data_IF_324933833448
#
_entry.id   IF_324933833448
#
_cell.length_a   1.000
_cell.length_b   1.000
_cell.length_c   1.000
_cell.angle_alpha   90.00
_cell.angle_beta   90.00
_cell.angle_gamma   90.00
#
_symmetry.space_group_name_H-M   'P 1'
#
loop_
_entity.id
_entity.type
_entity.pdbx_description
1 polymer ?
#
# COMPACT_ATOMS: atom_id res chain seq x y z
N UNK A 1 -15.20 25.38 -13.90
CA UNK A 1 -15.36 26.33 -13.22
C UNK A 1 -14.34 26.26 -12.29
N UNK A 2 -13.80 27.43 -11.44
CA UNK A 2 -13.01 27.72 -10.41
C UNK A 2 -12.73 26.42 -9.21
N UNK A 3 -11.90 25.69 -9.11
CA UNK A 3 -11.76 24.86 -8.04
C UNK A 3 -11.47 25.14 -6.78
N UNK A 4 -12.69 25.23 -5.80
CA UNK A 4 -12.86 25.53 -4.89
C UNK A 4 -12.43 24.65 -3.80
N UNK A 5 -11.40 25.87 -2.74
CA UNK A 5 -10.56 25.00 -1.65
C UNK A 5 -10.86 24.75 -0.84
N UNK A 6 -10.54 23.52 -0.04
CA UNK A 6 -10.68 22.62 0.58
C UNK A 6 -10.22 22.98 2.67
N UNK A 7 -11.22 23.33 3.37
CA UNK A 7 -10.56 23.55 4.98
C UNK A 7 -9.85 22.62 5.56
N UNK A 8 -8.80 22.71 5.47
CA UNK A 8 -7.89 21.44 6.62
C UNK A 8 -9.02 20.81 7.52
N UNK A 9 -9.21 21.39 8.77
CA UNK A 9 -9.71 21.33 10.03
C UNK A 9 -10.87 20.33 10.09
N UNK A 10 -11.75 20.59 8.82
CA UNK A 10 -12.92 19.97 8.54
C UNK A 10 -12.31 18.50 7.81
N UNK A 11 -11.60 18.10 6.95
CA UNK A 11 -10.79 16.64 6.73
C UNK A 11 -10.54 16.04 8.01
N UNK A 12 -9.28 16.76 8.60
CA UNK A 12 -8.94 15.89 9.85
C UNK A 12 -9.71 15.74 11.07
N UNK A 13 -10.94 16.63 11.10
CA UNK A 13 -12.16 16.35 12.06
C UNK A 13 -12.60 14.81 11.39
N UNK A 14 -13.04 15.04 9.89
CA UNK A 14 -13.42 13.98 9.47
C UNK A 14 -12.92 12.59 9.77
N UNK A 15 -11.60 12.76 9.28
CA UNK A 15 -10.70 11.71 9.38
C UNK A 15 -10.74 10.92 10.97
N UNK A 16 -10.62 11.41 11.99
CA UNK A 16 -10.28 11.36 13.30
C UNK A 16 -11.94 10.97 13.64
N UNK A 17 -13.40 11.63 13.17
CA UNK A 17 -14.26 10.60 13.73
C UNK A 17 -14.88 9.33 13.55
N UNK A 18 -14.40 9.35 11.94
CA UNK A 18 -13.86 7.75 10.88
C UNK A 18 -13.30 6.54 11.75
N UNK A 19 -11.92 7.02 12.07
CA UNK A 19 -11.19 6.24 12.97
C UNK A 19 -11.54 6.32 14.47
N UNK A 20 -12.31 6.44 14.85
CA UNK A 20 -12.67 7.00 16.64
C UNK A 20 -14.42 6.20 16.60
N UNK A 21 -15.22 5.96 15.00
CA UNK A 21 -16.10 5.15 15.40
C UNK A 21 -16.01 3.99 15.44
N UNK A 22 -16.55 3.09 16.54
CA UNK A 22 -16.50 1.92 16.87
C UNK A 22 -17.23 1.11 16.30
N UNK A 23 -18.83 1.29 15.15
CA UNK A 23 -19.39 0.29 14.67
C UNK A 23 -18.97 0.33 13.13
N UNK A 24 -17.99 1.42 12.49
CA UNK A 24 -17.56 1.71 11.76
C UNK A 24 -16.60 0.46 11.07
N UNK A 25 -16.79 -0.34 10.18
CA UNK A 25 -16.02 -0.70 9.59
C UNK A 25 -14.77 -0.31 8.78
N UNK A 26 -13.52 -0.31 10.01
CA UNK A 26 -11.94 0.01 9.01
C UNK A 26 -11.31 -0.49 8.36
N UNK A 27 -10.87 -0.58 6.94
CA UNK A 27 -9.79 -0.91 6.46
C UNK A 27 -8.75 -0.06 6.27
N UNK A 28 -7.27 -0.95 6.07
CA UNK A 28 -5.96 -0.20 5.63
C UNK A 28 -5.80 -0.87 4.26
N UNK A 29 -5.69 0.06 3.32
CA UNK A 29 -4.51 -0.81 2.44
C UNK A 29 -3.32 0.25 2.58
N UNK A 30 -2.21 -1.00 2.54
CA UNK A 30 -0.88 -0.37 2.72
C UNK A 30 -0.05 -0.50 1.27
N UNK A 31 0.17 0.01 0.72
CA UNK A 31 1.53 0.41 -0.87
C UNK A 31 2.52 0.63 -0.43
N UNK A 32 3.33 -0.13 -1.15
CA UNK A 32 5.42 0.45 -1.24
C UNK A 32 5.53 1.43 -0.63
N UNK A 33 5.20 2.81 -0.59
CA UNK A 33 5.60 4.01 -0.08
C UNK A 33 5.36 3.95 1.38
N UNK A 34 4.63 2.84 2.46
CA UNK A 34 4.57 2.61 3.60
C UNK A 34 6.09 2.30 4.37
N UNK A 35 6.80 1.65 3.59
CA UNK A 35 8.13 0.73 4.50
C UNK A 35 8.98 2.39 3.95
N UNK A 36 8.92 2.94 3.18
CA UNK A 36 9.72 3.99 3.10
C UNK A 36 9.93 5.15 4.12
N UNK A 37 8.69 5.15 4.75
CA UNK A 37 8.70 5.53 6.11
C UNK A 37 9.36 5.51 7.36
N UNK A 38 9.80 4.24 7.44
CA UNK A 38 11.04 4.14 8.36
C UNK A 38 12.33 3.44 7.80
N UNK A 39 12.67 4.78 8.57
CA UNK A 39 14.20 5.29 8.36
C UNK A 39 14.90 4.75 9.16
N UNK A 40 16.25 3.73 8.45
CA UNK A 40 17.39 3.29 9.20
C UNK A 40 18.70 3.60 7.93
N UNK A 41 19.78 3.55 9.39
CA UNK A 41 21.25 3.94 8.76
C UNK A 41 21.31 2.17 7.94
N UNK A 42 21.93 2.77 6.97
CA UNK A 42 22.88 1.94 6.42
C UNK A 42 23.84 1.50 7.00
N UNK A 43 24.14 0.32 7.10
CA UNK A 43 24.97 -0.60 8.37
C UNK A 43 26.43 -0.07 7.04
N UNK A 44 26.30 -0.76 6.13
CA UNK A 44 27.68 -0.45 5.52
C UNK A 44 28.13 1.03 4.65
N UNK A 45 27.55 2.36 4.61
CA UNK A 45 27.48 3.18 4.28
C UNK A 45 26.94 4.27 5.47
N UNK A 46 26.53 3.89 6.38
CA UNK A 46 26.47 5.22 7.74
C UNK A 46 25.22 5.92 6.74
N UNK A 47 24.89 5.88 5.68
CA UNK A 47 23.88 6.92 5.54
C UNK A 47 22.49 6.44 5.63
N UNK A 48 21.11 8.09 5.96
CA UNK A 48 20.21 7.41 6.34
C UNK A 48 19.14 7.25 4.75
N UNK A 49 18.26 6.13 5.42
CA UNK A 49 17.75 5.26 4.07
C UNK A 49 16.69 5.06 4.55
N UNK A 50 15.24 4.75 3.48
CA UNK A 50 14.26 4.31 3.88
C UNK A 50 14.59 2.38 4.18
N UNK A 51 13.73 1.85 5.15
CA UNK A 51 14.04 0.24 5.37
C UNK A 51 13.75 -0.38 3.88
N UNK A 52 13.01 0.00 3.28
CA UNK A 52 12.60 -0.49 1.97
C UNK A 52 12.24 0.34 1.09
N UNK A 53 12.81 0.19 0.46
CA UNK A 53 12.68 1.55 -0.84
C UNK A 53 11.22 1.38 -1.76
N UNK A 54 10.65 2.19 -2.28
CA UNK A 54 9.81 2.14 -3.06
C UNK A 54 9.90 1.33 -4.43
N UNK A 55 8.90 1.15 -5.12
CA UNK A 55 8.86 0.30 -6.55
C UNK A 55 10.24 0.93 -7.44
N UNK A 56 9.83 2.48 -7.56
CA UNK A 56 11.11 2.77 -7.89
C UNK A 56 12.64 2.42 -7.84
N UNK A 57 13.00 2.81 -6.09
CA UNK A 57 13.90 2.45 -5.86
C UNK A 57 14.62 0.78 -5.60
N UNK A 58 13.23 0.03 -5.69
CA UNK A 58 13.48 -1.41 -5.70
C UNK A 58 14.09 -2.07 -6.96
N UNK A 59 13.74 -1.37 -8.09
CA UNK A 59 13.48 -1.54 -9.57
C UNK A 59 15.11 -1.07 -9.52
N UNK A 60 15.69 0.21 -9.32
CA UNK A 60 16.79 0.28 -9.46
C UNK A 60 17.89 -0.37 -8.47
N UNK A 61 17.75 -0.92 -7.73
CA UNK A 61 18.79 -1.57 -7.01
C UNK A 61 18.31 -3.30 -7.93
N UNK A 62 17.58 -3.68 -7.98
CA UNK A 62 17.46 -5.21 -8.96
C UNK A 62 17.97 -4.96 -10.57
N UNK A 63 18.36 -3.41 -11.06
CA UNK A 63 19.03 -3.16 -12.18
C UNK A 63 20.16 -2.93 -12.03
N UNK A 64 20.56 -2.62 -11.15
CA UNK A 64 22.31 -2.39 -11.14
C UNK A 64 22.70 -4.01 -10.60
N UNK A 65 21.72 -4.65 -9.86
CA UNK A 65 22.50 -6.04 -9.40
C UNK A 65 22.47 -7.03 -11.13
N UNK A 66 21.48 -6.74 -11.83
CA UNK A 66 21.17 -7.03 -12.60
C UNK A 66 22.25 -6.68 -14.18
N UNK A 67 22.47 -5.80 -13.93
CA UNK A 67 23.43 -5.24 -15.19
C UNK A 67 25.31 -6.14 -14.73
N UNK A 68 25.67 -5.74 -13.11
CA UNK A 68 26.29 -6.06 -12.58
C UNK A 68 26.89 -7.76 -13.05
N UNK A 69 25.61 -8.39 -12.95
CA UNK A 69 25.89 -10.08 -13.01
C UNK A 69 26.96 -10.69 -13.93
N UNK A 70 28.01 -11.79 -13.91
CA UNK A 70 28.20 -12.32 -14.48
C UNK A 70 27.64 -13.06 -15.33
N UNK A 71 26.53 -13.84 -15.01
CA UNK A 71 26.02 -14.96 -15.59
C UNK A 71 24.62 -14.18 -16.10
N UNK A 72 23.95 -12.89 -15.81
CA UNK A 72 22.72 -12.87 -16.17
C UNK A 72 23.12 -11.54 -17.04
N UNK A 73 23.57 -10.50 -17.10
CA UNK A 73 23.69 -9.54 -17.58
C UNK A 73 23.34 -9.63 -19.22
N UNK A 74 23.96 -10.14 -20.18
CA UNK A 74 23.94 -10.33 -20.82
C UNK A 74 22.66 -10.44 -21.42
N UNK A 75 22.03 -11.88 -21.00
CA UNK A 75 20.16 -12.27 -21.28
C UNK A 75 19.36 -11.05 -20.50
N UNK A 76 19.72 -9.84 -19.83
CA UNK A 76 19.22 -8.92 -19.08
C UNK A 76 19.20 -7.82 -20.45
N UNK A 77 20.20 -7.73 -20.36
CA UNK A 77 20.16 -6.75 -22.01
C UNK A 77 19.10 -6.89 -22.60
N UNK A 78 19.15 -8.05 -23.47
CA UNK A 78 18.55 -8.87 -24.25
C UNK A 78 16.66 -8.43 -23.85
N UNK A 79 16.39 -8.71 -22.69
CA UNK A 79 15.28 -8.61 -22.29
C UNK A 79 14.55 -7.09 -21.99
N UNK A 80 15.55 -6.12 -21.51
CA UNK A 80 15.05 -4.98 -21.49
C UNK A 80 15.08 -3.86 -22.58
N UNK A 81 16.60 -4.42 -23.72
CA UNK A 81 15.81 -4.16 -25.41
C UNK A 81 14.62 -4.25 -26.10
N UNK A 82 14.28 -5.98 -25.38
CA UNK A 82 12.88 -6.30 -25.57
C UNK A 82 11.88 -5.42 -25.55
N UNK A 83 12.12 -5.03 -24.26
CA UNK A 83 10.75 -4.18 -23.17
C UNK A 83 10.19 -2.46 -23.88
N UNK A 84 11.82 -1.82 -24.13
CA UNK A 84 12.14 -0.97 -25.21
C UNK A 84 11.29 -0.93 -26.47
N UNK A 85 11.92 -1.97 -26.96
CA UNK A 85 11.27 -1.90 -28.81
C UNK A 85 9.84 -2.37 -28.34
N UNK A 86 8.94 -2.65 -27.19
CA UNK A 86 7.64 -3.15 -27.08
C UNK A 86 6.89 -1.66 -26.76
N UNK A 87 7.88 -0.20 -26.70
CA UNK A 87 6.84 0.79 -26.56
C UNK A 87 7.44 1.30 -24.72
N UNK A 88 8.19 0.71 -23.61
CA UNK A 88 8.53 0.84 -22.48
C UNK A 88 9.52 0.98 -21.98
N UNK A 89 10.45 2.05 -21.87
CA UNK A 89 11.85 2.30 -21.75
C UNK A 89 12.37 2.28 -20.61
N UNK A 90 11.34 2.53 -19.48
CA UNK A 90 11.49 2.34 -18.03
C UNK A 90 10.65 1.10 -17.55
N UNK A 91 10.85 0.06 -17.76
CA UNK A 91 9.88 -1.13 -16.97
C UNK A 91 10.26 -0.66 -15.24
N UNK A 92 9.27 -1.30 -14.81
CA UNK A 92 9.34 -0.80 -12.95
C UNK A 92 9.76 -2.80 -13.02
N UNK A 93 10.08 -3.73 -12.08
CA UNK A 93 10.85 -4.47 -11.69
C UNK A 93 9.54 -5.73 -12.05
N UNK A 94 8.19 -5.25 -11.61
CA UNK A 94 7.01 -5.78 -11.89
C UNK A 94 6.49 -6.20 -13.35
N UNK A 95 6.80 -4.65 -13.86
CA UNK A 95 6.87 -5.09 -15.42
C UNK A 95 7.86 -6.19 -15.92
N UNK A 96 8.93 -5.99 -15.69
CA UNK A 96 10.26 -7.04 -16.11
C UNK A 96 9.51 -8.18 -15.79
N UNK A 97 9.27 -8.84 -14.67
CA UNK A 97 8.46 -10.24 -14.12
C UNK A 97 7.41 -10.35 -14.71
N UNK A 98 6.53 -9.30 -15.28
CA UNK A 98 5.30 -9.83 -16.20
C UNK A 98 5.95 -9.95 -17.90
N UNK A 99 6.89 -8.86 -18.17
CA UNK A 99 7.40 -9.74 -19.52
C UNK A 99 8.07 -10.47 -19.74
N UNK A 100 8.96 -11.16 -18.87
CA UNK A 100 9.40 -12.66 -18.76
C UNK A 100 8.49 -14.06 -18.66
N UNK A 101 7.40 -13.50 -17.79
CA UNK A 101 6.42 -14.55 -17.56
C UNK A 101 5.65 -15.06 -18.79
N UNK A 102 5.23 -13.58 -19.59
CA UNK A 102 4.62 -13.32 -20.80
C UNK A 102 5.17 -14.18 -22.34
N UNK A 103 7.25 -14.24 -22.06
CA UNK A 103 7.61 -14.29 -23.45
C UNK A 103 7.72 -15.84 -22.71
N UNK A 104 8.03 -16.31 -21.70
CA UNK A 104 8.45 -17.97 -21.27
C UNK A 104 7.35 -18.52 -21.62
N UNK A 105 5.60 -18.34 -21.78
CA UNK A 105 4.79 -19.12 -22.34
C UNK A 105 4.84 -19.23 -23.18
N UNK A 106 5.24 -18.16 -24.04
CA UNK A 106 5.10 -17.97 -25.79
C UNK A 106 6.56 -18.89 -26.43
N UNK A 107 7.85 -18.70 -25.78
CA UNK A 107 8.75 -19.56 -25.96
C UNK A 107 8.75 -21.02 -26.06
N UNK A 108 8.03 -21.59 -25.36
CA UNK A 108 7.88 -22.97 -25.32
C UNK A 108 9.34 -23.70 -25.40
N UNK A 109 9.70 -24.40 -26.84
CA UNK A 109 10.85 -25.36 -27.14
C UNK A 109 11.51 -24.17 -28.28
N UNK A 110 10.99 -22.85 -28.52
CA UNK A 110 11.66 -22.15 -29.46
C UNK A 110 12.55 -20.82 -29.10
N UNK A 111 12.67 -20.35 -29.55
CA UNK A 111 13.61 -18.90 -28.94
C UNK A 111 12.55 -18.08 -29.05
N UNK A 112 12.26 -17.09 -28.36
CA UNK A 112 11.40 -15.61 -28.02
C UNK A 112 12.03 -14.31 -27.77
N UNK A 113 12.01 -13.27 -29.05
CA UNK A 113 13.25 -12.65 -29.08
C UNK A 113 14.22 -12.69 -28.40
N UNK A 114 15.17 -14.00 -29.55
CA UNK A 114 16.56 -14.08 -29.31
C UNK A 114 16.66 -14.96 -27.45
N UNK A 115 15.75 -15.35 -27.13
CA UNK A 115 15.62 -15.87 -25.60
C UNK A 115 15.20 -17.32 -25.41
N UNK A 116 15.55 -17.93 -24.95
CA UNK A 116 15.06 -19.59 -24.76
C UNK A 116 14.05 -19.31 -23.54
N UNK A 117 13.77 -20.84 -22.90
CA UNK A 117 12.90 -21.04 -21.82
C UNK A 117 13.73 -21.04 -20.74
N UNK A 118 14.54 -21.32 -20.92
CA UNK A 118 15.91 -21.76 -19.53
C UNK A 118 16.31 -20.19 -19.19
N UNK A 119 16.72 -19.30 -20.23
CA UNK A 119 17.51 -17.98 -19.78
C UNK A 119 16.13 -17.49 -19.38
N UNK A 120 15.18 -17.26 -19.78
CA UNK A 120 13.53 -16.50 -19.18
C UNK A 120 13.33 -17.23 -18.16
N UNK A 121 13.64 -18.37 -17.25
CA UNK A 121 13.29 -18.91 -16.17
C UNK A 121 14.31 -18.93 -15.07
N UNK A 122 15.53 -18.37 -15.51
CA UNK A 122 16.84 -18.47 -15.03
C UNK A 122 16.38 -17.03 -14.40
N UNK A 123 16.18 -15.90 -15.37
CA UNK A 123 16.02 -14.25 -15.00
C UNK A 123 14.65 -14.24 -14.12
N UNK A 124 13.83 -14.92 -14.34
CA UNK A 124 12.49 -14.55 -13.48
C UNK A 124 13.10 -15.23 -12.06
N UNK A 125 14.44 -16.38 -11.79
CA UNK A 125 14.13 -16.71 -10.39
C UNK A 125 15.09 -15.60 -9.88
N UNK A 126 15.71 -14.73 -10.58
CA UNK A 126 17.30 -14.37 -10.70
C UNK A 126 16.58 -13.13 -9.79
N UNK A 127 15.62 -12.39 -10.80
CA UNK A 127 15.09 -11.26 -10.52
C UNK A 127 13.88 -11.26 -8.87
N UNK A 128 13.50 -12.71 -8.56
CA UNK A 128 12.59 -12.94 -7.53
C UNK A 128 13.75 -12.80 -6.22
N UNK A 129 14.57 -13.73 -6.87
CA UNK A 129 15.73 -13.28 -5.69
C UNK A 129 16.72 -12.19 -5.20
N UNK A 130 16.79 -11.16 -6.13
CA UNK A 130 16.99 -9.83 -5.71
C UNK A 130 15.64 -9.16 -5.11
N UNK A 131 14.58 -9.16 -5.71
CA UNK A 131 13.75 -8.66 -4.98
C UNK A 131 13.50 -9.15 -3.15
N UNK A 132 13.92 -10.66 -3.17
CA UNK A 132 13.27 -10.91 -2.31
C UNK A 132 14.51 -9.97 -1.12
N UNK A 133 15.75 -10.14 -1.38
CA UNK A 133 17.23 -9.80 -0.38
C UNK A 133 16.54 -8.59 -0.41
N UNK A 134 16.56 -7.27 -1.47
CA UNK A 134 16.30 -5.95 -0.71
C UNK A 134 15.10 -6.31 0.16
N UNK A 135 13.67 -6.55 0.26
CA UNK A 135 12.74 -6.58 1.02
C UNK A 135 12.58 -7.47 2.36
N UNK A 136 14.07 -7.79 2.43
CA UNK A 136 13.57 -9.20 3.61
C UNK A 136 14.27 -8.50 4.54
N UNK A 137 13.70 -8.05 5.52
CA UNK A 137 14.07 -6.75 6.58
C UNK A 137 13.38 -6.88 7.85
N UNK A 138 13.61 -6.81 8.62
CA UNK A 138 13.67 -6.84 10.15
C UNK A 138 12.81 -5.40 10.27
N UNK A 139 11.73 -5.22 10.79
CA UNK A 139 11.16 -4.19 11.20
C UNK A 139 12.47 -3.12 12.60
N UNK A 140 12.33 -2.62 12.81
CA UNK A 140 13.47 -1.85 13.89
C UNK A 140 12.82 -1.97 14.89
N UNK A 141 13.58 -2.26 16.21
CA UNK A 141 12.46 -2.13 17.49
C UNK A 141 12.47 -1.26 18.17
N UNK A 142 12.34 0.25 17.79
CA UNK A 142 12.34 1.43 17.66
C UNK A 142 10.76 2.01 17.88
N UNK A 143 10.16 2.43 18.11
CA UNK A 143 9.07 2.98 17.95
C UNK A 143 8.82 3.35 16.64
N UNK A 144 7.99 2.95 15.91
CA UNK A 144 7.69 3.19 14.02
C UNK A 144 6.44 3.19 13.80
N UNK A 145 5.92 3.75 12.39
CA UNK A 145 4.59 3.60 11.70
C UNK A 145 3.67 2.79 12.51
N UNK A 146 4.68 1.33 12.06
CA UNK A 146 3.86 0.09 12.03
C UNK A 146 3.46 -0.43 13.43
N UNK A 147 4.53 -0.06 14.38
CA UNK A 147 3.82 -0.16 15.83
C UNK A 147 2.64 0.66 16.58
N UNK A 148 2.82 2.33 16.00
CA UNK A 148 1.37 2.87 16.16
C UNK A 148 -0.06 2.15 15.35
N UNK A 149 0.13 1.84 14.33
CA UNK A 149 -0.93 1.08 13.92
C UNK A 149 -1.39 -0.02 14.24
N UNK A 150 -0.30 -1.04 14.79
CA UNK A 150 -0.57 -2.11 15.56
C UNK A 150 -1.53 -1.93 16.88
N UNK A 151 -1.11 -0.76 17.44
CA UNK A 151 -1.47 -0.13 18.76
C UNK A 151 -3.00 0.11 18.56
N UNK A 152 -2.96 0.85 17.94
CA UNK A 152 -4.55 0.99 17.21
C UNK A 152 -5.58 0.34 16.74
N UNK A 153 -5.11 -1.10 16.14
CA UNK A 153 -5.62 -1.96 15.96
C UNK A 153 -5.94 -2.75 17.15
N UNK A 154 -4.80 -3.30 18.17
CA UNK A 154 -5.06 -3.82 19.40
C UNK A 154 -6.30 -3.23 20.38
N UNK A 155 -6.99 -1.87 19.91
CA UNK A 155 -8.15 -1.47 20.58
C UNK A 155 -9.19 -2.31 20.10
N UNK A 156 -9.89 -2.94 20.86
CA UNK A 156 -10.57 -4.33 20.54
C UNK A 156 -11.43 -3.14 20.31
N UNK A 157 -11.94 -3.10 18.77
CA UNK A 157 -13.18 -2.36 17.78
C UNK A 157 -14.27 -3.91 17.73
N UNK A 158 -15.37 -3.39 17.33
CA UNK A 158 -16.22 -4.16 16.98
C UNK A 158 -17.25 -3.09 15.53
N UNK A 159 -17.01 -3.75 14.33
CA UNK A 159 -16.49 -4.70 13.63
C UNK A 159 -14.20 -4.75 13.98
N UNK A 160 -13.84 -5.82 14.13
CA UNK A 160 -12.08 -6.08 13.58
C UNK A 160 -11.78 -5.50 12.23
N UNK A 161 -10.18 -4.49 12.38
CA UNK A 161 -9.80 -3.76 11.51
C UNK A 161 -9.45 -4.87 10.15
N UNK A 162 -9.45 -4.25 9.04
CA UNK A 162 -8.66 -5.53 7.78
C UNK A 162 -7.93 -4.28 7.90
N UNK A 163 -6.61 -5.25 7.32
CA UNK A 163 -5.69 -4.72 6.57
C UNK A 163 -5.52 -5.31 5.18
N UNK A 164 -5.18 -4.41 3.87
CA UNK A 164 -4.98 -4.98 2.61
C UNK A 164 -3.61 -4.50 2.30
N UNK A 165 -2.72 -5.40 1.90
CA UNK A 165 -1.12 -4.63 1.40
C UNK A 165 -1.10 -5.34 0.20
N UNK A 166 0.05 -4.42 -1.11
CA UNK A 166 0.77 -5.15 -2.42
C UNK A 166 1.77 -5.32 -1.57
N UNK A 167 2.43 -5.36 -0.35
CA UNK A 167 3.77 -5.15 -0.05
C UNK A 167 4.64 -6.86 0.26
N UNK A 168 5.00 -7.13 -0.30
CA UNK A 168 5.89 -8.24 -0.60
C UNK A 168 6.31 -8.82 1.06
N UNK A 169 7.12 -7.77 1.78
CA UNK A 169 7.38 -7.81 3.05
C UNK A 169 6.29 -8.32 4.26
N UNK A 170 7.32 -8.35 5.02
CA UNK A 170 6.49 -9.23 6.83
C UNK A 170 6.55 -7.91 7.61
N UNK A 171 6.59 -6.79 6.91
CA UNK A 171 6.42 -5.65 8.44
C UNK A 171 5.16 -5.63 8.98
N UNK A 172 3.86 -5.47 8.41
CA UNK A 172 2.95 -5.44 9.59
C UNK A 172 2.45 -6.45 10.08
N UNK A 173 2.74 -7.86 10.27
CA UNK A 173 3.24 -9.02 10.40
C UNK A 173 3.83 -8.77 12.18
N UNK A 174 4.87 -8.78 11.93
CA UNK A 174 6.05 -8.30 12.67
C UNK A 174 5.52 -7.30 13.91
N UNK A 175 4.97 -6.10 13.11
CA UNK A 175 4.40 -5.27 14.25
C UNK A 175 3.04 -5.83 15.04
N UNK A 176 2.50 -6.75 14.37
CA UNK A 176 1.37 -6.83 15.10
C UNK A 176 1.53 -8.35 16.10
N UNK A 177 2.54 -8.95 15.71
CA UNK A 177 3.22 -10.16 16.56
C UNK A 177 3.55 -9.58 17.79
N UNK A 178 4.38 -8.58 17.79
CA UNK A 178 5.37 -8.06 18.92
C UNK A 178 4.39 -7.25 19.72
N UNK A 179 3.12 -6.59 19.15
CA UNK A 179 2.33 -6.46 19.99
C UNK A 179 1.20 -7.21 20.01
N UNK A 180 1.39 -8.39 19.69
CA UNK A 180 0.53 -9.76 20.68
C UNK A 180 -1.35 -9.53 19.86
N UNK A 181 -1.11 -8.80 18.79
CA UNK A 181 -2.30 -8.36 17.99
C UNK A 181 -3.06 -9.73 17.23
N UNK A 182 -4.04 -10.34 17.58
CA UNK A 182 -4.22 -11.38 16.93
C UNK A 182 -4.81 -11.45 15.73
N UNK A 183 -4.39 -11.94 14.38
CA UNK A 183 -4.46 -11.69 13.14
C UNK A 183 -5.17 -13.19 12.22
N UNK A 184 -5.28 -12.79 11.45
CA UNK A 184 -5.41 -14.22 10.53
C UNK A 184 -5.33 -13.32 9.06
N UNK A 185 -4.63 -14.27 8.42
CA UNK A 185 -3.91 -14.08 7.08
C UNK A 185 -4.02 -15.13 5.84
N UNK A 186 -4.92 -15.74 6.08
CA UNK A 186 -5.18 -16.77 5.35
C UNK A 186 -4.03 -18.60 5.83
N UNK A 187 -3.42 -18.21 6.32
CA UNK A 187 -3.01 -19.06 6.49
C UNK A 187 -3.05 -20.10 7.80
N UNK A 188 -3.40 -21.32 7.95
CA UNK A 188 -3.37 -22.14 9.52
C UNK A 188 -1.99 -23.19 9.24
N UNK A 189 -2.26 -23.44 10.69
CA UNK A 189 -1.27 -24.24 11.01
C UNK A 189 -0.02 -23.83 12.00
N UNK A 190 0.99 -24.70 12.83
CA UNK A 190 1.60 -23.76 13.31
C UNK A 190 3.46 -24.05 12.71
N UNK A 191 3.65 -25.15 12.86
CA UNK A 191 5.35 -25.17 12.09
C UNK A 191 5.50 -25.41 10.41
N UNK A 192 3.94 -25.82 9.87
CA UNK A 192 3.94 -25.43 8.56
C UNK A 192 2.56 -24.59 7.90
N UNK A 193 2.30 -23.89 7.72
CA UNK A 193 1.00 -22.96 8.03
C UNK A 193 0.95 -23.43 6.86
N UNK A 194 -0.46 -23.69 6.08
CA UNK A 194 -1.02 -24.17 4.81
C UNK A 194 -2.21 -23.19 4.58
N UNK A 195 -2.17 -22.35 3.60
CA UNK A 195 -3.68 -21.10 2.93
C UNK A 195 -4.49 -22.18 3.08
N UNK A 196 -5.67 -22.10 4.02
CA UNK A 196 -6.77 -22.48 4.36
C UNK A 196 -8.09 -21.16 3.35
N UNK A 197 -8.21 -22.00 2.75
CA UNK A 197 -9.83 -21.30 1.69
C UNK A 197 -11.11 -21.31 2.20
N UNK A 198 -11.55 -22.33 2.62
CA UNK A 198 -12.65 -22.72 3.56
C UNK A 198 -12.58 -22.21 4.53
N UNK A 199 -11.57 -21.85 5.65
CA UNK A 199 -11.71 -20.96 6.61
C UNK A 199 -12.00 -19.64 6.35
N UNK A 200 -11.85 -19.22 5.53
CA UNK A 200 -11.89 -17.27 4.42
C UNK A 200 -13.67 -17.44 4.52
N UNK A 201 -14.02 -18.01 3.10
CA UNK A 201 -15.23 -18.36 2.97
C UNK A 201 -16.35 -18.37 3.85
N UNK A 202 -16.09 -19.71 4.35
CA UNK A 202 -16.49 -19.78 5.63
C UNK A 202 -17.21 -18.96 6.66
N UNK A 203 -16.20 -18.22 7.32
CA UNK A 203 -16.34 -16.66 8.05
C UNK A 203 -15.71 -17.29 9.14
N UNK A 204 -15.83 -18.58 9.48
CA UNK A 204 -15.45 -19.03 11.03
C UNK A 204 -14.08 -18.59 12.08
N UNK A 205 -14.00 -17.06 11.35
CA UNK A 205 -12.08 -16.60 12.14
C UNK A 205 -12.84 -16.32 13.28
N UNK A 206 -12.67 -16.32 14.76
CA UNK A 206 -12.75 -15.38 15.65
C UNK A 206 -12.91 -13.86 15.19
N UNK A 207 -14.15 -12.97 15.66
CA UNK A 207 -14.38 -11.91 15.56
C UNK A 207 -13.50 -10.79 15.85
N UNK A 208 -12.70 -11.08 17.04
CA UNK A 208 -11.77 -10.40 17.56
C UNK A 208 -10.75 -10.43 16.87
N UNK A 209 -10.43 -11.49 16.19
CA UNK A 209 -8.89 -10.98 15.23
C UNK A 209 -8.96 -9.75 14.40
N UNK A 210 -8.13 -9.30 14.14
CA UNK A 210 -7.89 -8.34 12.77
C UNK A 210 -7.79 -9.61 11.66
N UNK A 211 -7.67 -9.03 9.91
CA UNK A 211 -7.68 -9.87 8.80
C UNK A 211 -6.33 -9.06 7.92
N UNK A 212 -5.93 -9.78 7.93
CA UNK A 212 -4.45 -9.36 7.01
C UNK A 212 -4.57 -9.92 5.64
N UNK A 213 -4.46 -9.41 4.27
CA UNK A 213 -4.75 -9.60 3.32
C UNK A 213 -3.72 -9.35 2.01
N UNK A 214 -2.56 -10.13 1.90
CA UNK A 214 -1.75 -10.00 0.97
C UNK A 214 -1.95 -9.84 -0.68
N UNK A 215 -2.11 -9.04 -1.27
CA UNK A 215 -3.46 -8.90 -2.57
C UNK A 215 -1.62 -9.22 -3.85
N UNK A 216 -0.82 -9.13 -3.39
CA UNK A 216 0.06 -9.56 -4.37
C UNK A 216 1.71 -10.52 -3.51
N UNK A 217 0.92 -11.19 -2.91
CA UNK A 217 2.06 -12.37 -1.99
C UNK A 217 2.97 -11.67 -0.96
N UNK A 218 3.39 -12.78 -0.53
CA UNK A 218 4.63 -12.35 -0.27
C UNK A 218 5.93 -13.04 -0.21
N UNK A 219 7.05 -12.69 0.61
CA UNK A 219 8.42 -13.33 0.54
C UNK A 219 8.22 -14.59 1.44
N UNK A 220 7.52 -14.95 1.90
CA UNK A 220 7.33 -16.28 2.96
C UNK A 220 6.27 -17.05 2.27
N UNK A 221 5.50 -16.79 1.22
CA UNK A 221 5.44 -17.50 0.48
C UNK A 221 5.25 -18.97 -0.41
N UNK A 222 5.64 -20.15 -0.30
CA UNK A 222 5.76 -20.99 -1.37
C UNK A 222 4.50 -21.87 -1.78
N UNK A 223 4.95 -21.84 -2.88
CA UNK A 223 4.22 -22.99 -3.53
C UNK A 223 5.02 -24.52 -3.21
N UNK A 224 4.61 -25.54 -2.11
CA UNK A 224 5.07 -26.48 -2.60
C UNK A 224 4.89 -27.69 -3.02
N UNK A 225 5.70 -28.66 -4.09
CA UNK A 225 5.41 -29.18 -5.23
C UNK A 225 4.46 -30.42 -4.77
N UNK A 226 5.11 -31.15 -3.60
CA UNK A 226 4.48 -32.39 -3.27
C UNK A 226 2.63 -32.44 -2.67
N UNK A 227 2.70 -31.52 -1.70
CA UNK A 227 1.60 -31.04 -1.41
C UNK A 227 0.15 -30.27 -2.39
N UNK A 228 1.16 -29.89 -2.91
CA UNK A 228 0.51 -28.88 -4.44
C UNK A 228 -0.52 -27.77 -3.63
N UNK A 229 0.01 -27.15 -2.51
CA UNK A 229 -0.48 -26.54 -1.46
C UNK A 229 0.26 -25.23 -1.37
N UNK A 230 -0.48 -23.95 -1.17
CA UNK A 230 0.22 -22.79 -0.97
C UNK A 230 0.81 -23.08 0.36
N UNK A 231 1.98 -22.33 1.27
CA UNK A 231 2.57 -22.74 2.34
C UNK A 231 3.50 -21.63 2.68
N UNK A 232 3.47 -21.20 4.28
CA UNK A 232 4.09 -20.43 4.67
C UNK A 232 5.58 -20.92 5.04
N UNK A 233 6.82 -20.21 4.59
CA UNK A 233 7.49 -20.85 5.16
C UNK A 233 8.87 -19.89 4.42
N UNK A 234 9.76 -19.49 5.46
CA UNK A 234 10.67 -18.58 5.49
C UNK A 234 12.05 -19.65 5.10
N UNK A 235 12.17 -20.95 5.45
CA UNK A 235 13.00 -22.31 4.91
C UNK A 235 13.03 -22.54 3.32
N UNK A 236 13.89 -22.31 2.72
CA UNK A 236 13.99 -23.23 1.54
C UNK A 236 14.04 -24.27 1.87
N UNK A 237 12.88 -25.01 1.70
CA UNK A 237 13.23 -26.18 0.97
C UNK A 237 13.59 -26.79 -0.13
N UNK A 238 14.10 -27.53 -0.69
CA UNK A 238 14.61 -28.21 -1.88
C UNK A 238 13.40 -28.62 -2.81
N UNK A 239 13.13 -27.41 -3.81
CA UNK A 239 12.08 -27.41 -4.87
C UNK A 239 10.87 -26.72 -4.64
N UNK A 240 11.14 -25.62 -3.66
CA UNK A 240 9.60 -25.15 -3.10
C UNK A 240 9.23 -23.60 -4.00
N UNK A 241 8.76 -23.11 -4.72
CA UNK A 241 8.94 -22.14 -5.57
C UNK A 241 8.26 -20.71 -5.03
N UNK A 242 9.00 -19.67 -4.72
CA UNK A 242 8.43 -18.26 -4.20
C UNK A 242 7.67 -17.76 -5.45
N UNK A 243 5.94 -17.05 -4.32
CA UNK A 243 5.12 -16.46 -4.63
C UNK A 243 4.97 -15.24 -4.47
N UNK A 244 5.80 -14.45 -5.26
CA UNK A 244 5.65 -13.21 -5.72
C UNK A 244 5.10 -12.99 -6.92
N UNK A 245 3.66 -12.20 -6.76
CA UNK A 245 3.07 -12.06 -7.88
C UNK A 245 3.02 -10.21 -8.19
N UNK A 246 3.67 -10.09 -9.49
CA UNK A 246 3.53 -8.58 -9.92
C UNK A 246 2.34 -8.19 -10.76
N UNK A 247 2.18 -6.62 -10.29
CA UNK A 247 1.11 -6.00 -10.87
C UNK A 247 -0.12 -6.10 -12.23
N UNK A 248 1.03 -6.17 -13.15
CA UNK A 248 0.58 -6.84 -14.63
C UNK A 248 0.91 -7.83 -15.54
N UNK A 249 -0.26 -8.97 -14.90
CA UNK A 249 -0.65 -9.79 -16.34
C UNK A 249 -1.87 -10.32 -16.30
N UNK A 250 -2.86 -10.59 -17.46
CA UNK A 250 -3.66 -10.43 -17.76
C UNK A 250 -4.55 -12.10 -17.35
N UNK A 251 -6.07 -12.09 -16.76
CA UNK A 251 -6.77 -12.94 -16.95
C UNK A 251 -6.57 -14.25 -16.14
N UNK A 252 -5.19 -14.58 -16.39
CA UNK A 252 -5.01 -16.18 -16.15
C UNK A 252 -4.43 -16.62 -14.80
N UNK A 253 -3.63 -15.82 -14.36
CA UNK A 253 -2.73 -16.10 -13.40
C UNK A 253 -2.97 -15.57 -11.51
N UNK A 254 -3.89 -14.09 -12.27
CA UNK A 254 -4.51 -13.84 -10.78
C UNK A 254 -6.12 -14.33 -10.48
N UNK A 255 -6.11 -15.39 -11.42
CA UNK A 255 -7.20 -16.78 -10.68
C UNK A 255 -6.57 -17.76 -10.24
N UNK A 256 -4.90 -17.75 -10.10
CA UNK A 256 -4.39 -18.73 -9.40
C UNK A 256 -4.82 -18.41 -7.39
N UNK A 257 -5.03 -19.35 -6.77
CA UNK A 257 -5.23 -19.21 -5.40
C UNK A 257 -3.55 -19.33 -5.34
N UNK A 258 -3.58 -18.21 -3.80
CA UNK A 258 -4.78 -17.59 -3.39
C UNK A 258 -5.14 -15.92 -3.56
N UNK A 259 -3.99 -15.90 -4.91
CA UNK A 259 -4.29 -14.12 -4.94
C UNK A 259 -5.72 -13.30 -5.17
N UNK A 260 -6.80 -14.61 -6.08
CA UNK A 260 -7.99 -14.23 -6.44
C UNK A 260 -8.77 -14.36 -4.60
N UNK A 261 -8.82 -14.96 -3.99
CA UNK A 261 -9.44 -14.99 -2.89
C UNK A 261 -9.18 -13.60 -1.98
N UNK A 262 -7.72 -13.33 -1.93
CA UNK A 262 -7.37 -11.86 -1.19
C UNK A 262 -8.03 -10.55 -2.14
N UNK A 263 -8.36 -10.49 -3.32
CA UNK A 263 -8.88 -9.59 -3.84
C UNK A 263 -10.16 -9.62 -3.85
N UNK A 264 -10.97 -10.66 -4.09
CA UNK A 264 -12.18 -11.06 -3.78
C UNK A 264 -12.50 -10.57 -2.49
N UNK A 265 -11.39 -10.75 -1.28
CA UNK A 265 -11.94 -10.13 0.14
C UNK A 265 -11.74 -8.61 0.10
N UNK A 266 -10.82 -7.79 -0.72
CA UNK A 266 -11.52 -6.81 -0.89
C UNK A 266 -12.39 -5.98 -1.53
N UNK A 267 -12.61 -6.34 -2.40
CA UNK A 267 -14.21 -6.20 -3.24
C UNK A 267 -15.29 -6.70 -2.17
N UNK A 268 -15.00 -8.07 -1.14
CA UNK A 268 -16.44 -8.26 -0.46
C UNK A 268 -16.10 -6.84 0.43
N UNK A 269 -15.23 -6.73 1.18
CA UNK A 269 -14.94 -5.48 2.18
C UNK A 269 -15.98 -4.30 2.04
N UNK A 270 -15.28 -3.92 0.86
CA UNK A 270 -15.87 -2.24 0.41
C UNK A 270 -17.46 -2.51 0.02
N UNK A 271 -17.84 -4.01 -0.97
CA UNK A 271 -19.21 -4.01 -1.05
C UNK A 271 -19.95 -4.12 0.07
N UNK A 272 -19.70 -4.36 1.41
CA UNK A 272 -20.36 -4.95 2.66
C UNK A 272 -21.56 -4.00 2.70
N UNK A 273 -22.92 -4.45 2.45
CA UNK A 273 -23.98 -4.04 3.20
C UNK A 273 -24.73 -3.50 3.59
N UNK A 274 -24.77 -4.23 4.83
CA UNK A 274 -25.10 -4.21 5.97
C UNK A 274 -25.00 -2.92 6.97
N UNK A 275 -23.54 -2.46 6.73
CA UNK A 275 -22.83 -1.17 7.62
C UNK A 275 -22.14 -0.72 6.51
N UNK A 276 -21.81 0.60 7.06
CA UNK A 276 -20.93 1.89 6.14
C UNK A 276 -19.00 1.28 6.07
N UNK A 277 -18.71 1.44 5.32
CA UNK A 277 -17.10 0.69 5.16
C UNK A 277 -15.84 2.33 4.98
N UNK A 278 -15.35 1.95 5.88
CA UNK A 278 -14.13 3.23 5.27
C UNK A 278 -12.49 2.47 5.17
N UNK A 279 -12.48 2.55 4.00
CA UNK A 279 -10.98 1.95 3.48
C UNK A 279 -10.28 4.02 3.77
N UNK A 280 -8.77 3.47 4.08
CA UNK A 280 -7.85 4.37 4.28
C UNK A 280 -6.29 3.87 3.67
N UNK A 281 -6.58 4.61 2.14
CA UNK A 281 -5.30 4.06 1.78
C UNK A 281 -4.13 4.77 1.75
N UNK A 282 -3.03 4.23 2.05
CA UNK A 282 -1.41 5.11 2.64
C UNK A 282 -0.47 4.47 1.52
N UNK A 283 0.48 5.03 0.87
CA UNK A 283 1.66 4.77 0.67
C UNK A 283 1.14 3.95 -1.03
N UNK A 284 -0.13 4.02 -1.54
CA UNK A 284 -0.11 3.53 -3.33
C UNK A 284 -0.28 4.24 -3.94
N UNK A 285 0.29 4.18 -5.14
CA UNK A 285 0.52 5.79 -5.93
C UNK A 285 -0.56 5.21 -7.21
N UNK A 286 -1.33 3.91 -7.19
CA UNK A 286 -2.58 3.57 -8.32
C UNK A 286 -1.71 3.44 -9.35
N UNK A 287 -0.42 2.63 -9.50
CA UNK A 287 0.10 2.23 -10.74
C UNK A 287 -0.56 0.96 -11.42
N UNK A 288 -1.20 0.08 -9.93
CA UNK A 288 -1.96 -1.07 -10.37
C UNK A 288 -3.40 -0.63 -11.20
N UNK A 289 -3.70 -1.19 -12.54
CA UNK A 289 -4.65 -1.14 -12.91
C UNK A 289 -5.32 -2.16 -12.14
N UNK A 290 -5.19 -3.27 -11.84
CA UNK A 290 -6.81 -4.63 -11.36
C UNK A 290 -7.09 -4.16 -10.19
N UNK A 291 -6.37 -3.57 -9.49
CA UNK A 291 -6.63 -3.14 -8.30
C UNK A 291 -7.56 -1.70 -8.23
N UNK A 292 -7.05 -0.79 -9.20
CA UNK A 292 -8.05 0.75 -9.40
C UNK A 292 -8.99 -0.05 -9.76
N UNK A 293 -9.38 -0.91 -10.64
CA UNK A 293 -10.44 -1.26 -11.06
C UNK A 293 -11.42 -2.00 -10.06
N UNK A 294 -10.57 -3.15 -9.24
CA UNK A 294 -11.45 -3.71 -8.08
C UNK A 294 -11.73 -3.04 -7.31
N UNK A 295 -11.31 -1.96 -6.46
CA UNK A 295 -11.59 -0.80 -5.74
C UNK A 295 -13.10 0.01 -6.16
N UNK A 296 -12.43 0.36 -7.30
CA UNK A 296 -13.49 1.45 -8.19
C UNK A 296 -15.12 0.74 -8.03
N UNK A 297 -14.89 -0.36 -8.34
CA UNK A 297 -15.59 -1.15 -8.74
C UNK A 297 -16.53 -1.14 -8.08
N UNK A 298 -16.19 -1.96 -6.80
CA UNK A 298 -16.76 -1.97 -5.58
C UNK A 298 -17.07 -0.79 -5.26
N UNK A 299 -16.45 0.63 -5.06
CA UNK A 299 -17.03 1.62 -4.60
C UNK A 299 -18.46 2.21 -5.46
N UNK A 300 -18.78 1.95 -6.46
CA UNK A 300 -19.66 1.99 -7.61
C UNK A 300 -21.00 1.62 -6.87
N UNK A 301 -20.55 0.08 -6.34
CA UNK A 301 -21.78 -1.18 -5.78
C UNK A 301 -22.23 -0.53 -4.57
N UNK A 302 -21.64 -0.09 -3.75
CA UNK A 302 -21.70 0.57 -2.44
C UNK A 302 -21.49 2.11 -2.41
N UNK A 303 -22.41 2.70 -2.10
CA UNK A 303 -22.43 4.73 -2.18
C UNK A 303 -22.25 4.96 -0.64
N UNK A 304 -22.48 3.73 0.24
CA UNK A 304 -22.20 3.96 1.64
C UNK A 304 -20.44 3.53 1.98
N UNK A 305 -19.82 3.56 1.34
CA UNK A 305 -18.25 3.16 1.62
C UNK A 305 -17.86 4.45 0.93
N UNK A 306 -17.02 4.64 1.94
CA UNK A 306 -15.97 5.78 1.49
C UNK A 306 -14.40 5.66 1.50
N UNK A 307 -13.47 5.79 0.54
CA UNK A 307 -12.64 5.28 0.88
C UNK A 307 -11.21 6.74 0.61
N UNK A 308 -10.45 7.01 1.45
CA UNK A 308 -9.60 7.81 1.72
C UNK A 308 -8.03 7.59 1.25
N UNK A 309 -7.53 8.06 0.21
CA UNK A 309 -6.43 7.85 -0.42
C UNK A 309 -5.54 9.04 0.44
N UNK A 310 -4.79 9.19 1.22
CA UNK A 310 -3.46 9.86 2.06
C UNK A 310 -2.28 9.70 0.78
N UNK A 311 -1.89 10.90 0.45
CA UNK A 311 -1.09 10.75 -0.42
C UNK A 311 0.32 11.63 -0.08
N UNK A 312 1.44 10.78 -0.31
CA UNK A 312 2.76 11.51 0.76
C UNK A 312 3.08 13.07 -0.57
N UNK A 313 2.86 12.99 -1.69
CA UNK A 313 3.16 13.99 -2.95
C UNK A 313 2.11 14.88 -3.01
N UNK A 314 2.64 15.70 -3.61
CA UNK A 314 1.59 16.48 -4.61
C UNK A 314 0.33 16.22 -5.53
N UNK A 315 -0.31 16.29 -5.64
CA UNK A 315 -1.64 15.44 -6.82
C UNK A 315 -0.88 15.26 -8.39
N UNK A 316 0.02 16.04 -8.70
CA UNK A 316 0.41 15.85 -10.13
C UNK A 316 1.58 14.68 -10.25
N UNK A 317 1.22 13.91 -9.14
CA UNK A 317 2.39 13.11 -9.05
C UNK A 317 1.70 11.56 -9.50
N UNK A 318 -0.02 11.55 -9.32
CA UNK A 318 -1.17 10.59 -9.04
C UNK A 318 -2.06 11.25 -10.08
N UNK A 319 -1.63 10.87 -11.32
CA UNK A 319 -2.38 11.77 -12.29
C UNK A 319 -3.75 10.26 -12.55
N UNK A 320 -3.65 9.32 -12.43
CA UNK A 320 -4.51 7.83 -11.97
C UNK A 320 -5.51 8.03 -10.65
N UNK A 321 -4.79 8.28 -9.73
CA UNK A 321 -5.60 8.45 -8.54
C UNK A 321 -6.53 9.60 -8.57
N UNK A 322 -5.82 10.90 -9.40
CA UNK A 322 -7.02 12.16 -9.30
C UNK A 322 -7.97 11.88 -10.30
N UNK A 323 -7.89 11.32 -11.20
CA UNK A 323 -8.76 10.91 -12.44
C UNK A 323 -9.37 10.03 -11.93
N UNK A 324 -9.19 8.94 -11.14
CA UNK A 324 -10.50 7.78 -10.43
C UNK A 324 -11.26 8.80 -9.18
N UNK A 325 -10.60 9.68 -8.34
CA UNK A 325 -11.65 10.23 -7.53
C UNK A 325 -12.50 11.19 -7.96
N UNK A 326 -12.02 11.84 -9.26
CA UNK A 326 -13.04 12.80 -9.94
C UNK A 326 -14.40 12.20 -10.68
N UNK A 327 -13.70 10.95 -10.52
CA UNK A 327 -15.14 10.20 -11.46
C UNK A 327 -16.23 9.42 -10.44
N UNK A 328 -15.59 8.87 -9.08
CA UNK A 328 -16.00 8.51 -8.16
C UNK A 328 -16.09 9.08 -6.92
N UNK A 329 -17.58 9.81 -6.10
CA UNK A 329 -17.54 10.50 -5.01
C UNK A 329 -17.31 10.31 -4.30
N UNK A 330 -16.73 8.95 -3.49
CA UNK A 330 -16.76 8.25 -2.85
C UNK A 330 -15.22 7.36 -2.27
N UNK A 331 -14.37 8.15 -3.38
CA UNK A 331 -12.96 8.07 -3.74
C UNK A 331 -12.51 9.32 -3.16
N UNK A 332 -11.89 9.84 -1.79
CA UNK A 332 -11.50 11.04 -1.78
C UNK A 332 -9.84 10.79 -1.98
N UNK A 333 -9.10 11.92 -2.45
CA UNK A 333 -7.46 11.84 -2.45
C UNK A 333 -7.04 13.28 -1.95
N UNK A 334 -6.48 12.76 -0.44
CA UNK A 334 -6.06 13.69 0.06
C UNK A 334 -4.23 14.02 -0.05
N UNK A 335 -3.61 15.19 -0.97
CA UNK A 335 -2.21 14.66 -1.17
C UNK A 335 -1.58 16.25 -0.75
N UNK A 336 -0.28 16.31 -0.62
CA UNK A 336 0.08 17.72 0.22
C UNK A 336 0.03 18.55 -0.41
N UNK A 337 -0.36 19.38 -1.69
CA UNK A 337 -0.28 20.31 -2.01
C UNK A 337 -2.23 20.29 -2.39
N UNK A 338 -3.11 19.30 -2.17
CA UNK A 338 -4.57 20.14 -2.37
C UNK A 338 -5.04 18.41 -2.23
N UNK A 339 -6.22 18.49 -2.77
CA UNK A 339 -7.34 17.25 -2.44
C UNK A 339 -8.37 17.41 -3.87
N UNK A 340 -8.92 16.08 -3.68
CA UNK A 340 -10.01 15.60 -4.80
C UNK A 340 -10.90 15.03 -3.86
N UNK A 341 -11.99 15.60 -3.35
CA UNK A 341 -12.79 15.31 -2.63
C UNK A 341 -14.51 15.16 -2.68
N UNK A 342 -15.46 14.11 -2.88
CA UNK A 342 -16.28 14.54 -3.73
C UNK A 342 -16.62 14.98 -5.36
N UNK A 343 -15.34 14.61 -6.34
CA UNK A 343 -15.16 14.88 -7.53
C UNK A 343 -15.06 16.23 -7.75
N UNK A 344 -14.24 16.94 -6.39
CA UNK A 344 -13.90 18.39 -6.26
C UNK A 344 -12.52 18.76 -6.47
N UNK A 345 -11.53 18.88 -7.13
CA UNK A 345 -9.87 19.24 -6.91
C UNK A 345 -9.79 20.23 -6.48
N UNK A 346 -9.29 20.71 -5.06
CA UNK A 346 -9.03 22.07 -4.78
C UNK A 346 -7.80 22.13 -4.22
N UNK A 347 -7.02 23.04 -3.91
CA UNK A 347 -5.94 23.64 -3.02
C UNK A 347 -6.35 23.40 -1.33
N UNK A 348 -5.25 23.28 -0.37
CA UNK A 348 -5.64 23.46 1.23
C UNK A 348 -5.45 24.76 1.59
N UNK A 349 -6.64 25.53 2.15
CA UNK A 349 -6.45 26.41 2.59
C UNK A 349 -7.65 26.92 4.23
N UNK A 350 -6.84 27.12 4.87
CA UNK A 350 -7.48 27.41 6.55
C UNK A 350 -7.98 28.65 6.59
N UNK A 351 -9.10 28.50 6.97
CA UNK A 351 -9.95 30.18 7.86
C UNK A 351 -8.61 30.46 8.57
N UNK A 352 -9.30 31.85 8.41
CA UNK A 352 -8.06 32.99 9.33
C UNK A 352 -8.45 32.18 10.70
N UNK A 353 -9.74 31.81 10.98
CA UNK A 353 -10.52 31.82 12.76
C UNK A 353 -9.71 30.10 12.95
N UNK A 354 -9.55 29.34 11.55
CA UNK A 354 -8.94 28.26 12.27
C UNK A 354 -7.82 27.71 12.84
N UNK A 355 -7.77 27.26 14.69
CA UNK A 355 -6.87 27.31 15.27
C UNK A 355 -5.84 25.68 14.82
N UNK A 356 -4.58 26.40 13.87
CA UNK A 356 -3.44 25.41 13.48
C UNK A 356 -2.95 24.66 14.49
N UNK A 357 -3.26 24.95 15.49
CA UNK A 357 -2.62 24.09 16.56
C UNK A 357 -3.13 23.04 16.73
N UNK A 358 -4.41 22.72 16.66
CA UNK A 358 -5.12 21.03 16.38
C UNK A 358 -4.64 20.24 15.29
N UNK A 359 -4.09 21.37 14.11
CA UNK A 359 -3.37 20.54 12.90
C UNK A 359 -2.32 20.06 12.89
N UNK A 360 -1.63 20.07 13.69
CA UNK A 360 0.30 19.94 13.43
C UNK A 360 0.47 18.85 13.55
N UNK A 361 -0.20 17.56 13.61
CA UNK A 361 0.40 15.98 13.25
C UNK A 361 0.13 15.51 11.95
N UNK A 362 -0.71 16.51 11.26
CA UNK A 362 -2.02 16.41 9.75
C UNK A 362 -1.41 17.25 8.90
N UNK A 363 -1.28 18.53 9.16
CA UNK A 363 -1.06 19.35 8.17
C UNK A 363 0.07 20.54 8.61
N UNK A 364 0.53 21.96 7.40
CA UNK A 364 1.82 22.90 8.37
C UNK A 364 1.15 23.89 7.73
N UNK A 365 1.44 25.01 7.52
CA UNK A 365 1.03 26.17 6.71
C UNK A 365 2.41 26.60 6.16
N UNK A 366 1.49 26.56 4.79
CA UNK A 366 3.06 27.08 3.45
C UNK A 366 3.87 28.06 4.10
N UNK A 367 4.87 28.18 3.73
CA UNK A 367 5.67 29.53 4.26
C UNK A 367 5.64 30.76 3.03
N UNK A 368 6.05 31.96 3.36
CA UNK A 368 5.35 33.27 2.49
C UNK A 368 5.51 33.24 1.77
N UNK A 369 6.80 32.69 1.04
CA UNK A 369 7.27 32.92 -0.26
C UNK A 369 6.44 32.00 -1.76
N UNK A 370 5.68 30.71 -0.77
CA UNK A 370 4.92 30.15 -2.09
C UNK A 370 3.89 30.65 -1.99
N UNK A 371 3.37 31.89 -1.51
CA UNK A 371 1.97 32.39 -1.04
C UNK A 371 1.28 33.75 -2.15
N UNK A 372 2.75 33.72 -2.90
CA UNK A 372 2.68 35.05 -3.80
C UNK A 372 1.72 34.73 -4.81
N UNK A 373 0.69 34.15 -5.06
CA UNK A 373 -0.52 34.64 -5.57
C UNK A 373 -2.07 34.53 -5.15
N UNK A 374 -1.84 34.70 -3.75
CA UNK A 374 -3.44 35.09 -3.13
C UNK A 374 -3.29 37.05 -2.94
N UNK A 375 -4.63 37.47 -3.79
CA UNK A 375 -5.33 38.67 -4.00
C UNK A 375 -4.56 39.43 -2.73
N UNK A 376 -4.98 40.71 -2.76
CA UNK A 376 -4.24 41.59 -1.95
C UNK A 376 -5.60 41.75 -0.84
N UNK A 377 -5.60 41.32 0.38
CA UNK A 377 -6.47 41.26 1.16
C UNK A 377 -5.81 42.61 2.21
N UNK A 378 -7.08 43.21 2.41
CA UNK A 378 -7.17 44.09 2.98
C UNK A 378 -6.62 44.43 4.74
N UNK A 379 -6.78 43.24 5.23
CA UNK A 379 -6.70 43.22 6.79
C UNK A 379 -6.17 41.82 6.99
N UNK A 380 -4.67 41.70 7.67
CA UNK A 380 -3.77 40.12 7.97
C UNK A 380 -4.84 39.51 8.88
N UNK A 381 -6.06 39.84 9.37
CA UNK A 381 -6.89 39.12 10.05
C UNK A 381 -7.48 38.07 8.97
N UNK A 382 -7.72 38.61 7.97
CA UNK A 382 -8.79 37.70 6.81
C UNK A 382 -8.12 37.43 5.64
N UNK A 383 -7.00 36.85 5.73
CA UNK A 383 -5.82 36.28 4.49
C UNK A 383 -6.24 34.68 4.97
N UNK A 384 -6.63 34.30 3.70
CA UNK A 384 -6.30 32.62 3.40
C UNK A 384 -4.70 31.91 3.81
N UNK A 385 -5.14 30.81 4.39
CA UNK A 385 -3.80 30.63 5.12
C UNK A 385 -3.74 29.15 4.76
N UNK A 386 -2.67 28.90 3.22
CA UNK A 386 -2.32 28.09 2.18
C UNK A 386 -2.07 26.93 3.50
N UNK A 387 -1.89 25.86 3.49
CA UNK A 387 -1.67 24.73 4.06
C UNK A 387 -0.95 23.61 3.45
N UNK A 388 -0.48 22.79 3.87
CA UNK A 388 0.42 21.42 3.16
C UNK A 388 -0.35 20.23 4.11
N UNK A 389 -1.39 18.94 3.52
CA UNK A 389 -1.18 18.13 3.85
C UNK A 389 -0.22 17.06 4.01
N UNK A 390 0.13 17.23 5.85
CA UNK A 390 1.09 15.72 5.81
C UNK A 390 0.79 14.59 6.29
N UNK A 391 -0.66 14.24 6.68
CA UNK A 391 -1.16 13.29 6.57
C UNK A 391 -0.75 11.92 5.87
N UNK A 392 -0.50 12.37 4.53
CA UNK A 392 0.08 10.90 3.42
C UNK A 392 1.41 10.28 3.70
N UNK A 393 1.76 11.18 4.40
CA UNK A 393 3.30 10.63 5.61
C UNK A 393 2.76 9.96 5.97
N UNK A 394 3.59 7.94 6.07
CA UNK A 394 3.06 7.05 6.95
C UNK A 394 3.13 7.02 7.91
N UNK A 395 4.18 7.66 8.44
CA UNK A 395 4.96 8.35 9.72
C UNK A 395 4.02 9.24 10.48
N UNK A 396 3.77 10.29 9.98
CA UNK A 396 3.13 11.42 10.43
C UNK A 396 1.64 10.60 10.61
N UNK A 397 0.81 10.11 9.73
CA UNK A 397 -0.44 9.32 10.08
C UNK A 397 -0.22 8.05 11.32
N UNK A 398 0.90 7.27 11.46
CA UNK A 398 1.27 6.97 12.87
C UNK A 398 1.06 7.54 14.01
N UNK A 399 1.95 9.00 14.07
CA UNK A 399 1.88 9.79 15.35
C UNK A 399 0.21 10.49 15.60
N UNK A 400 -0.66 10.16 14.56
CA UNK A 400 -2.09 10.52 14.48
C UNK A 400 -2.98 9.52 15.03
N UNK A 401 -2.56 8.40 14.91
CA UNK A 401 -3.38 7.14 15.28
C UNK A 401 -2.56 7.04 17.09
N UNK A 402 -1.38 7.42 17.12
CA UNK A 402 -1.12 7.18 18.63
C UNK A 402 -1.63 8.40 19.68
N UNK A 403 -1.98 10.06 18.77
CA UNK A 403 -3.17 10.24 19.44
C UNK A 403 -4.60 9.71 19.63
N UNK A 404 -5.17 9.19 18.85
CA UNK A 404 -6.24 9.19 18.91
C UNK A 404 -6.44 7.55 19.89
N UNK A 405 -5.58 7.07 20.30
CA UNK A 405 -5.67 5.96 20.93
C UNK A 405 -4.95 6.45 22.74
N UNK A 406 -4.47 7.53 22.50
CA UNK A 406 -4.22 8.25 23.99
C UNK A 406 -5.54 9.10 24.65
N UNK A 407 -6.16 9.22 23.76
CA UNK A 407 -7.61 10.15 24.20
C UNK A 407 -8.53 9.08 24.19
N UNK A 408 -8.18 7.96 23.74
CA UNK A 408 -9.67 7.38 23.98
C UNK A 408 -9.36 6.58 25.11
N UNK A 409 -8.03 6.54 25.71
CA UNK A 409 -7.44 5.87 26.70
C UNK A 409 -7.99 6.89 28.05
N UNK A 410 -7.95 7.67 27.65
CA UNK A 410 -8.30 8.82 28.89
C UNK A 410 -9.86 9.29 29.15
N UNK A 411 -10.61 8.99 28.42
CA UNK A 411 -11.95 8.97 28.01
C UNK A 411 -12.85 8.21 28.73
N UNK A 412 -12.35 6.80 28.43
CA UNK A 412 -12.89 5.63 29.23
C UNK A 412 -12.20 5.47 30.74
N UNK A 413 -11.83 6.20 30.93
CA UNK A 413 -11.28 6.43 32.77
C UNK A 413 -12.56 7.66 33.22
N UNK A 414 -13.39 7.77 32.70
CA UNK A 414 -14.37 8.29 33.67
C UNK A 414 -15.86 8.06 33.41
N UNK A 415 -15.82 6.84 33.93
CA UNK A 415 -17.65 6.00 33.72
C UNK A 415 -17.56 5.38 35.21
#
# INVERSE_FOLDING_TARGET
>A
MADEPHEPLRHVTQLRQILSADKLSIGFFLGAGCPCAVRVKDPKSGADGPLIPDIRGLTAAVNKEMTESKDHSAAYEKLIKAIEDDGDPAPTVEGMLNRIRALRDVAGKSLVRDMSFDELDRLDREICSQVRNVVTCDLPTEANPYHSMASFIRTHRYPFSEIFTTNYDVLIEQALERQQVPYFDGFVGSSRPFFDQRAIEDGEIPKRWSRLWKLHGSINWRYNKTSKAVVRSEREADGDELLIHPSHMKYDESRRMPYFVMIDRLRSFIRHKERPVALIILGYSFGDQHLNEAIVESLKANASSACFALQYGDLTQYPDGVRLAKDNANLSLLAHDGAVVRRRQGPWVANPATDLSKLTATFQKCPPAAASAALPATDPADTPQPCNFLGGDFKRFGDFLDELSAYDALGTGQT
#
